data_IF_759636255992
#
_entry.id   IF_759636255992
#
_cell.length_a   1.000
_cell.length_b   1.000
_cell.length_c   1.000
_cell.angle_alpha   90.00
_cell.angle_beta   90.00
_cell.angle_gamma   90.00
#
_symmetry.space_group_name_H-M   'P 1'
#
loop_
_entity.id
_entity.type
_entity.pdbx_description
1 polymer ?
#
# COMPACT_ATOMS: atom_id res chain seq x y z
N UNK A 1 24.40 -26.94 22.69
CA UNK A 1 23.66 -26.80 21.41
C UNK A 1 22.57 -25.79 21.44
N UNK A 2 22.30 -25.30 20.65
CA UNK A 2 20.88 -24.39 20.28
C UNK A 2 20.15 -23.70 20.52
N UNK A 3 20.02 -22.39 20.59
CA UNK A 3 20.43 -21.61 19.19
C UNK A 3 19.83 -20.43 18.97
N UNK A 4 20.09 -18.91 18.62
CA UNK A 4 19.93 -17.51 18.93
C UNK A 4 18.11 -17.74 18.33
N UNK A 5 17.44 -17.21 18.73
CA UNK A 5 16.33 -16.59 18.27
C UNK A 5 17.07 -14.87 17.55
N UNK A 6 16.64 -14.80 16.20
CA UNK A 6 17.03 -13.38 15.77
C UNK A 6 15.73 -12.58 16.31
N UNK A 7 15.70 -11.18 16.14
CA UNK A 7 13.99 -10.84 15.90
C UNK A 7 13.63 -10.49 14.49
N UNK A 8 12.62 -11.11 14.36
CA UNK A 8 12.18 -11.27 13.53
C UNK A 8 12.05 -9.84 12.63
N UNK A 9 11.86 -8.84 11.91
CA UNK A 9 11.76 -8.15 10.83
C UNK A 9 10.29 -8.30 11.08
N UNK A 10 9.71 -7.53 11.71
CA UNK A 10 7.97 -7.19 11.97
C UNK A 10 8.02 -6.47 10.96
N UNK A 11 7.83 -6.84 9.44
CA UNK A 11 6.98 -6.33 8.68
C UNK A 11 6.19 -5.40 9.34
N UNK A 12 5.90 -4.51 9.57
CA UNK A 12 4.56 -3.64 9.88
C UNK A 12 3.29 -3.74 9.25
N UNK A 13 2.91 -5.05 8.93
CA UNK A 13 1.94 -5.39 7.86
C UNK A 13 0.45 -4.36 8.79
N UNK A 14 0.01 -3.19 7.90
CA UNK A 14 -0.81 -1.97 8.23
C UNK A 14 -2.15 -2.82 8.58
N UNK A 15 -2.92 -3.36 8.93
CA UNK A 15 -4.01 -4.20 8.81
C UNK A 15 -5.25 -3.69 7.84
N UNK A 16 -4.92 -2.65 7.74
CA UNK A 16 -5.44 -1.94 6.32
C UNK A 16 -5.16 -2.19 4.94
N UNK A 17 -3.76 -2.73 4.47
CA UNK A 17 -2.91 -2.73 3.24
C UNK A 17 -3.47 -4.42 2.71
N UNK A 18 -4.45 -4.22 2.34
CA UNK A 18 -4.92 -5.99 1.66
C UNK A 18 -4.02 -6.16 0.61
N UNK A 19 -4.04 -7.46 0.10
CA UNK A 19 -3.53 -7.83 -1.06
C UNK A 19 -3.39 -6.97 -2.67
N UNK A 20 -4.91 -6.80 -2.69
CA UNK A 20 -5.40 -6.51 -3.51
C UNK A 20 -5.65 -5.13 -3.43
N UNK A 21 -5.35 -3.54 -2.56
CA UNK A 21 -4.80 -2.60 -2.19
C UNK A 21 -3.35 -2.30 -2.96
N UNK A 22 -2.95 -3.19 -2.26
CA UNK A 22 -1.49 -3.19 -3.19
C UNK A 22 -1.07 -3.24 -4.14
N UNK A 23 -1.77 -4.44 -5.13
CA UNK A 23 -1.90 -4.44 -6.27
C UNK A 23 -2.72 -3.30 -6.66
N UNK A 24 -3.34 -2.81 -6.43
CA UNK A 24 -3.85 -1.75 -7.30
C UNK A 24 -3.17 -0.31 -7.12
N UNK A 25 -2.38 -0.29 -6.35
CA UNK A 25 -1.40 1.06 -5.80
C UNK A 25 0.00 0.73 -6.40
N UNK A 26 0.34 -0.42 -6.73
CA UNK A 26 1.75 -0.88 -7.45
C UNK A 26 1.16 -0.70 -8.96
N UNK A 27 0.08 -1.11 -9.23
CA UNK A 27 -0.88 -0.79 -10.84
C UNK A 27 -0.55 0.74 -11.17
N UNK A 28 -1.47 1.61 -10.29
CA UNK A 28 -1.28 3.14 -10.24
C UNK A 28 0.05 4.03 -10.35
N UNK A 29 1.25 2.88 -10.02
CA UNK A 29 2.55 4.01 -9.55
C UNK A 29 3.36 2.99 -10.82
N UNK A 30 2.76 2.20 -11.74
CA UNK A 30 3.62 1.54 -12.99
C UNK A 30 4.94 0.97 -12.28
N UNK A 31 4.69 -0.09 -11.18
CA UNK A 31 5.56 -1.00 -10.47
C UNK A 31 5.58 -2.38 -10.56
N UNK A 32 4.05 -2.89 -11.06
CA UNK A 32 3.51 -4.12 -10.99
C UNK A 32 1.62 -3.62 -10.68
N UNK A 33 1.43 -5.27 -10.48
CA UNK A 33 -0.04 -5.47 -9.70
C UNK A 33 -1.03 -5.65 -11.14
N UNK A 34 -1.88 -5.28 -10.36
CA UNK A 34 -3.27 -5.46 -11.76
C UNK A 34 -4.42 -4.28 -11.21
N UNK A 35 -4.90 -3.40 -12.49
CA UNK A 35 -5.72 -2.26 -11.83
C UNK A 35 -7.27 -2.81 -11.50
N UNK A 36 -7.34 -1.85 -10.46
CA UNK A 36 -8.52 -1.87 -9.59
C UNK A 36 -9.73 -1.03 -10.47
N UNK A 37 -11.06 -1.25 -10.06
CA UNK A 37 -11.96 -1.04 -10.66
C UNK A 37 -12.15 0.83 -11.38
N UNK A 38 -12.70 1.18 -12.06
CA UNK A 38 -12.66 2.84 -12.83
C UNK A 38 -12.75 3.94 -11.40
N UNK A 39 -13.34 3.47 -10.67
CA UNK A 39 -13.54 4.19 -8.96
C UNK A 39 -12.57 4.01 -8.18
N UNK A 40 -11.72 2.87 -8.06
CA UNK A 40 -10.22 2.74 -7.33
C UNK A 40 -9.30 3.56 -8.40
N UNK A 41 -9.01 3.52 -9.52
CA UNK A 41 -7.98 4.16 -10.48
C UNK A 41 -8.72 5.69 -10.35
N UNK A 42 -9.29 6.28 -10.12
CA UNK A 42 -9.98 7.52 -10.00
C UNK A 42 -9.58 8.07 -8.80
N UNK A 43 -9.95 6.92 -7.44
CA UNK A 43 -9.50 7.63 -6.10
C UNK A 43 -7.83 7.63 -5.79
N UNK A 44 -7.17 6.59 -6.68
CA UNK A 44 -5.69 6.65 -6.16
C UNK A 44 -5.01 8.24 -7.17
N UNK A 45 -5.65 8.23 -8.61
CA UNK A 45 -5.53 9.81 -9.19
C UNK A 45 -5.90 10.78 -7.98
N UNK A 46 -6.85 11.07 -7.44
CA UNK A 46 -7.33 11.91 -6.68
C UNK A 46 -6.41 11.97 -5.52
N UNK A 47 -5.74 11.13 -4.77
CA UNK A 47 -4.92 10.78 -3.82
C UNK A 47 -3.73 11.71 -4.12
N UNK A 48 -2.93 11.48 -5.45
CA UNK A 48 -1.71 12.11 -5.95
C UNK A 48 -2.12 13.45 -6.27
N UNK A 49 -3.32 13.61 -6.73
CA UNK A 49 -3.53 15.55 -6.62
C UNK A 49 -3.76 16.29 -5.44
N UNK A 50 -4.31 15.39 -4.44
CA UNK A 50 -4.96 16.24 -3.41
C UNK A 50 -3.64 16.66 -2.68
N UNK A 51 -3.84 17.75 -2.20
CA UNK A 51 -3.14 18.54 -1.01
C UNK A 51 -3.37 17.70 0.25
N UNK A 52 -2.77 18.78 1.54
CA UNK A 52 -2.73 17.77 2.80
C UNK A 52 -3.52 17.49 2.96
N UNK A 53 -4.99 19.12 3.16
CA UNK A 53 -6.15 18.79 3.82
C UNK A 53 -7.27 17.71 3.11
N UNK A 54 -6.78 17.55 1.39
CA UNK A 54 -7.63 16.55 0.98
C UNK A 54 -7.43 15.36 1.13
N UNK A 55 -5.88 15.35 1.04
CA UNK A 55 -5.76 14.09 1.27
C UNK A 55 -6.19 13.38 2.83
N UNK A 56 -5.88 14.04 3.85
CA UNK A 56 -6.67 13.97 5.28
C UNK A 56 -8.45 13.27 4.98
N UNK A 57 -9.08 14.07 4.40
CA UNK A 57 -10.55 13.52 3.81
C UNK A 57 -10.48 12.36 3.01
N UNK A 58 -9.92 12.24 2.50
CA UNK A 58 -9.80 10.93 1.38
C UNK A 58 -9.50 9.51 2.00
N UNK A 59 -8.16 9.88 2.93
CA UNK A 59 -8.06 8.83 3.96
C UNK A 59 -8.99 8.76 5.00
N UNK A 60 -9.46 9.42 5.87
CA UNK A 60 -10.78 9.18 6.70
C UNK A 60 -12.02 8.14 5.73
N UNK A 61 -11.89 8.32 4.53
CA UNK A 61 -12.95 6.99 4.18
C UNK A 61 -12.08 5.90 3.52
N UNK A 62 -10.86 5.92 3.07
CA UNK A 62 -9.95 4.82 2.12
C UNK A 62 -8.91 4.30 3.20
N UNK A 63 -9.06 4.41 4.32
CA UNK A 63 -7.56 4.29 5.14
C UNK A 63 -6.78 3.20 4.37
N UNK A 64 -6.77 2.06 4.09
CA UNK A 64 -6.24 1.59 2.97
C UNK A 64 -5.15 2.05 1.87
N UNK A 65 -6.36 2.42 1.37
CA UNK A 65 -5.77 3.23 0.22
C UNK A 65 -4.60 4.13 0.72
N UNK A 66 -4.75 4.76 1.52
CA UNK A 66 -3.79 5.85 2.03
C UNK A 66 -2.88 5.70 2.89
N UNK A 67 -2.71 4.84 3.71
CA UNK A 67 -1.95 3.85 3.93
C UNK A 67 -0.78 3.00 2.85
N UNK A 68 -1.18 2.52 2.05
CA UNK A 68 -0.55 1.82 0.83
C UNK A 68 -0.01 3.42 -0.01
N UNK A 69 -0.79 4.25 -0.05
CA UNK A 69 0.13 5.22 -0.99
C UNK A 69 0.91 6.05 0.04
N UNK A 70 1.18 6.36 0.96
CA UNK A 70 1.78 6.89 1.72
C UNK A 70 3.40 6.15 2.21
N UNK A 71 2.86 4.39 2.47
CA UNK A 71 4.06 3.50 2.53
C UNK A 71 5.22 3.64 1.11
N UNK A 72 4.41 4.05 0.27
CA UNK A 72 4.94 3.89 -1.19
C UNK A 72 5.73 4.88 -1.92
N UNK A 73 6.18 6.08 -0.56
CA UNK A 73 6.56 7.23 -0.51
C UNK A 73 7.92 6.89 0.14
N UNK A 74 8.08 5.84 0.80
CA UNK A 74 9.11 5.58 1.78
C UNK A 74 10.30 4.50 0.97
N UNK A 75 11.44 4.56 1.20
CA UNK A 75 12.46 4.04 0.50
C UNK A 75 12.15 2.21 0.57
N UNK A 76 11.75 1.61 0.93
CA UNK A 76 11.09 0.61 0.92
C UNK A 76 9.98 0.46 0.68
N UNK A 77 9.00 1.15 0.43
CA UNK A 77 7.72 1.17 0.55
C UNK A 77 7.22 0.27 -0.75
N UNK A 78 7.85 0.28 -1.75
CA UNK A 78 7.14 -0.55 -2.71
C UNK A 78 7.26 -2.41 -2.34
N UNK A 79 9.08 -2.28 -2.13
CA UNK A 79 9.28 -3.74 -2.00
C UNK A 79 8.27 -4.11 -0.76
N UNK A 80 8.05 -3.76 0.30
CA UNK A 80 6.57 -3.88 1.01
C UNK A 80 5.38 -4.13 0.34
N UNK A 81 4.88 -2.86 -0.52
CA UNK A 81 3.51 -3.65 -1.14
C UNK A 81 3.88 -4.59 -1.88
N UNK A 82 4.66 -4.96 -2.68
CA UNK A 82 5.42 -6.45 -3.57
C UNK A 82 5.01 -7.32 -2.71
N UNK A 83 5.20 -7.42 -1.40
CA UNK A 83 5.37 -8.81 -0.24
C UNK A 83 3.67 -9.00 -0.14
N UNK A 84 2.97 -7.76 -0.19
CA UNK A 84 1.67 -7.87 0.20
C UNK A 84 0.65 -8.23 -0.61
N UNK A 85 1.32 -7.67 -2.03
CA UNK A 85 0.06 -8.02 -3.53
C UNK A 85 0.69 -9.51 -3.71
N UNK A 86 1.69 -10.07 -2.90
CA UNK A 86 2.29 -11.68 -3.68
C UNK A 86 1.49 -12.84 -2.05
N UNK A 87 0.96 -12.18 -1.23
CA UNK A 87 -0.08 -13.27 -0.39
C UNK A 87 -0.79 -13.23 -0.24
N UNK A 88 -1.41 -13.36 -1.78
CA UNK A 88 -3.07 -13.44 -2.54
C UNK A 88 -2.75 -14.35 -3.29
N UNK A 89 -1.52 -14.99 -4.11
CA UNK A 89 -1.44 -16.24 -5.22
C UNK A 89 -0.96 -17.06 -4.53
#
# INVERSE_FOLDING_TARGET
MTGTTAPGVRMHSDPHITPEIAAHVLFHLGRGGWPGSTFVQKLLAAFEAADAPNRLQLAAGFAGYAAAFELAKSTDGVVVLQAHAAADQ
#
